data_IF_224460972919
#
_entry.id   IF_224460972919
#
_cell.length_a   1.000
_cell.length_b   1.000
_cell.length_c   1.000
_cell.angle_alpha   90.00
_cell.angle_beta   90.00
_cell.angle_gamma   90.00
#
_symmetry.space_group_name_H-M   'P 1'
#
loop_
_entity.id
_entity.type
_entity.pdbx_description
1 polymer ?
#
# COMPACT_ATOMS: atom_id res chain seq x y z
N UNK A 1 8.66 9.95 -5.58
CA UNK A 1 9.83 10.16 -4.45
C UNK A 1 9.56 11.97 -4.11
N UNK A 2 9.97 12.55 -4.61
CA UNK A 2 10.10 14.28 -4.32
C UNK A 2 8.74 14.38 -3.90
N UNK A 3 7.68 14.37 -4.12
CA UNK A 3 6.38 14.60 -3.51
C UNK A 3 6.19 14.16 -1.63
N UNK A 4 6.56 12.84 -2.22
CA UNK A 4 6.18 12.09 -0.73
C UNK A 4 7.29 12.66 0.36
N UNK A 5 8.62 12.52 -0.44
CA UNK A 5 9.59 12.82 0.48
C UNK A 5 9.00 14.57 1.26
N UNK A 6 8.48 15.43 0.72
CA UNK A 6 8.04 17.08 1.21
C UNK A 6 6.76 16.51 1.85
N UNK A 7 5.82 15.80 1.70
CA UNK A 7 4.92 15.61 2.39
C UNK A 7 5.16 15.13 4.03
N UNK A 8 5.89 14.09 4.09
CA UNK A 8 6.52 13.13 4.99
C UNK A 8 7.27 14.50 5.84
N UNK A 9 7.98 15.70 5.36
CA UNK A 9 8.45 16.45 6.63
C UNK A 9 7.66 17.32 7.30
N UNK A 10 6.33 17.57 6.89
CA UNK A 10 5.24 18.51 6.99
C UNK A 10 4.88 17.61 7.87
N UNK A 11 4.88 16.07 8.22
CA UNK A 11 3.89 15.39 9.15
C UNK A 11 2.56 14.52 8.41
N UNK A 12 2.43 14.67 7.09
CA UNK A 12 1.42 14.30 6.43
C UNK A 12 1.65 12.50 6.46
N UNK A 13 0.65 11.82 6.36
CA UNK A 13 0.49 10.49 5.99
C UNK A 13 0.00 9.89 4.36
N UNK A 14 0.83 9.30 4.04
CA UNK A 14 0.50 9.03 2.70
C UNK A 14 -0.41 7.88 2.06
N UNK A 15 -1.54 8.16 1.54
CA UNK A 15 -2.76 7.40 1.08
C UNK A 15 -2.33 7.40 -0.59
N UNK A 16 -1.69 5.82 -0.89
CA UNK A 16 -1.38 5.50 -2.81
C UNK A 16 -2.42 4.65 -2.95
N UNK A 17 -2.72 5.06 -4.45
CA UNK A 17 -3.08 4.29 -5.37
C UNK A 17 -2.89 3.51 -6.25
N UNK A 18 -2.23 2.44 -5.96
CA UNK A 18 -1.60 1.52 -7.04
C UNK A 18 -2.43 0.23 -7.91
N UNK A 19 -2.29 1.00 -9.06
CA UNK A 19 -3.09 0.57 -10.36
C UNK A 19 -2.32 -0.86 -10.78
N UNK A 20 -3.06 -2.10 -11.15
CA UNK A 20 -2.98 -3.53 -11.12
C UNK A 20 -3.06 -3.20 -12.77
N UNK A 21 -2.94 -4.04 -13.66
CA UNK A 21 -2.74 -4.78 -15.19
C UNK A 21 -3.14 -3.15 -15.93
N UNK A 22 -2.31 -1.81 -15.50
CA UNK A 22 -1.97 -0.86 -16.31
C UNK A 22 -1.48 -1.29 -17.76
N UNK A 23 -1.93 -0.34 -19.16
CA UNK A 23 -0.66 -0.87 -20.33
C UNK A 23 0.66 -0.72 -20.25
N UNK A 24 1.05 -1.86 -20.73
CA UNK A 24 2.38 -2.33 -20.57
C UNK A 24 2.90 -2.69 -19.97
N UNK A 25 2.05 -3.30 -18.81
CA UNK A 25 2.58 -3.89 -17.27
C UNK A 25 1.82 -5.24 -17.84
N UNK A 26 2.66 -6.40 -17.16
CA UNK A 26 2.47 -7.98 -16.76
C UNK A 26 3.15 -8.18 -15.18
N UNK A 27 2.12 -9.43 -14.73
CA UNK A 27 1.98 -9.90 -13.41
C UNK A 27 3.81 -9.46 -12.81
N UNK A 28 4.43 -10.30 -13.61
CA UNK A 28 5.84 -9.84 -12.95
C UNK A 28 5.95 -8.32 -12.65
N UNK A 29 6.00 -7.59 -13.55
CA UNK A 29 6.14 -6.20 -13.51
C UNK A 29 5.48 -5.17 -12.57
N UNK A 30 4.54 -5.41 -12.31
CA UNK A 30 3.36 -5.31 -10.94
C UNK A 30 3.69 -5.80 -9.82
N UNK A 31 3.91 -6.74 -10.05
CA UNK A 31 4.59 -7.61 -8.54
C UNK A 31 5.92 -6.42 -8.34
N UNK A 32 7.15 -6.47 -8.76
CA UNK A 32 8.37 -5.47 -8.91
C UNK A 32 7.63 -4.44 -8.45
N UNK A 33 6.89 -3.32 -9.51
CA UNK A 33 6.56 -1.86 -8.80
C UNK A 33 5.74 -2.15 -7.55
N UNK A 34 4.88 -3.08 -6.94
CA UNK A 34 4.62 -2.90 -5.68
C UNK A 34 5.40 -3.36 -4.64
N UNK A 35 6.35 -4.13 -5.03
CA UNK A 35 7.24 -4.60 -3.73
C UNK A 35 8.38 -2.92 -3.78
N UNK A 36 8.56 -2.63 -4.90
CA UNK A 36 9.20 -1.67 -4.63
C UNK A 36 8.74 0.01 -3.94
N UNK A 37 7.32 0.11 -4.45
CA UNK A 37 6.82 1.05 -3.28
C UNK A 37 6.54 0.96 -2.44
N UNK A 38 6.05 -0.74 -1.69
CA UNK A 38 6.10 -0.91 -0.38
C UNK A 38 8.02 -1.24 0.39
N UNK A 39 9.23 -1.00 -0.62
CA UNK A 39 9.84 -1.56 0.53
C UNK A 39 11.32 -0.44 0.38
N UNK A 40 11.21 0.35 -0.83
CA UNK A 40 12.13 1.55 -1.66
C UNK A 40 11.89 2.95 -0.21
N UNK A 41 12.56 3.30 0.64
CA UNK A 41 12.24 4.45 1.71
C UNK A 41 12.21 5.75 0.66
N UNK A 42 12.29 5.71 -0.56
CA UNK A 42 11.47 7.08 -1.62
C UNK A 42 9.86 6.79 -1.23
N UNK A 43 9.29 6.10 -1.12
CA UNK A 43 7.46 5.74 -0.80
C UNK A 43 7.29 5.29 0.32
N UNK A 44 7.12 4.00 0.43
CA UNK A 44 7.19 3.50 1.38
C UNK A 44 5.49 4.02 2.16
N UNK A 45 5.02 3.92 1.80
CA UNK A 45 3.16 4.81 1.86
C UNK A 45 2.64 3.86 3.30
N UNK A 46 1.66 4.53 3.79
CA UNK A 46 1.11 4.43 5.30
C UNK A 46 0.24 3.29 4.90
N UNK A 47 -0.81 3.93 4.18
CA UNK A 47 -1.98 3.23 3.53
C UNK A 47 -1.85 3.14 1.48
N UNK A 48 -2.47 1.77 1.40
CA UNK A 48 -2.82 1.59 0.08
C UNK A 48 -3.76 0.76 -0.50
N UNK A 49 -4.14 1.53 -1.22
CA UNK A 49 -5.12 0.47 -2.70
C UNK A 49 -4.95 -0.14 -3.61
N UNK A 50 -4.96 -1.42 -3.84
CA UNK A 50 -4.84 -2.50 -5.11
C UNK A 50 -5.91 -2.00 -5.98
N UNK A 51 -5.91 -1.11 -7.12
CA UNK A 51 -7.01 -1.40 -7.63
C UNK A 51 -6.62 -2.06 -9.19
N UNK A 52 -6.97 -3.39 -9.62
CA UNK A 52 -7.29 -4.22 -11.14
C UNK A 52 -7.88 -3.03 -12.29
N UNK A 53 -6.66 -2.38 -13.36
CA UNK A 53 -7.42 -2.16 -14.16
C UNK A 53 -8.31 -2.95 -15.05
N UNK A 54 -9.09 -2.14 -15.48
CA UNK A 54 -10.80 -2.23 -16.22
C UNK A 54 -10.98 -1.95 -17.64
N UNK A 55 -11.51 -2.07 -18.32
CA UNK A 55 -11.85 -1.11 -19.52
C UNK A 55 -13.34 -1.44 -19.03
N UNK A 56 -13.79 0.47 -19.39
CA UNK A 56 -14.79 0.99 -19.28
C UNK A 56 -15.39 2.00 -20.60
N UNK A 57 -16.61 1.84 -21.17
CA UNK A 57 -17.13 1.80 -22.47
C UNK A 57 -16.21 3.29 -23.08
N UNK A 58 -16.15 4.64 -21.93
CA UNK A 58 -15.48 5.92 -22.80
C UNK A 58 -14.10 5.56 -22.49
N UNK A 59 -13.21 4.71 -22.35
CA UNK A 59 -12.09 4.92 -22.15
C UNK A 59 -11.23 4.77 -23.41
N UNK A 60 -9.97 5.59 -23.39
CA UNK A 60 -8.91 5.30 -24.35
C UNK A 60 -8.65 3.94 -24.51
N UNK A 61 -8.94 3.39 -23.44
CA UNK A 61 -7.96 1.83 -23.47
C UNK A 61 -8.97 1.25 -24.77
N UNK A 62 -9.96 1.35 -24.52
CA UNK A 62 -11.02 0.84 -25.71
C UNK A 62 -9.75 0.42 -27.36
N UNK A 63 -9.40 1.30 -27.50
CA UNK A 63 -8.64 1.58 -28.60
C UNK A 63 -7.29 0.50 -28.68
N UNK A 64 -7.16 0.27 -27.19
CA UNK A 64 -6.13 -0.78 -27.15
C UNK A 64 -6.26 -1.90 -27.39
N UNK A 65 -7.56 -2.24 -26.25
CA UNK A 65 -8.01 -3.60 -26.09
C UNK A 65 -8.86 -4.32 -27.72
N UNK A 66 -8.71 -3.37 -28.64
CA UNK A 66 -9.56 -3.75 -30.09
C UNK A 66 -7.81 -3.70 -30.75
N UNK A 67 -7.21 -3.16 -30.88
CA UNK A 67 -5.90 -3.38 -31.58
C UNK A 67 -5.25 -4.70 -30.39
N UNK A 68 -5.69 -5.47 -29.85
CA UNK A 68 -4.55 -6.63 -28.97
C UNK A 68 -3.81 -5.68 -28.07
N UNK A 69 -3.56 -4.90 -27.78
CA UNK A 69 -2.38 -4.18 -27.57
C UNK A 69 -2.37 -3.88 -25.87
N UNK A 70 -3.69 -4.15 -25.08
CA UNK A 70 -3.87 -4.41 -23.95
C UNK A 70 -4.98 -5.63 -23.43
N UNK A 71 -4.67 -6.54 -22.38
CA UNK A 71 -6.04 -7.35 -22.24
C UNK A 71 -6.19 -7.49 -20.56
N UNK A 72 -7.22 -7.79 -20.19
CA UNK A 72 -7.26 -7.44 -18.73
C UNK A 72 -6.49 -8.86 -17.99
N UNK A 73 -6.38 -9.16 -17.06
CA UNK A 73 -5.24 -10.51 -16.10
C UNK A 73 -6.60 -11.21 -16.08
N UNK A 74 -5.98 -12.69 -16.40
CA UNK A 74 -7.17 -13.51 -15.74
C UNK A 74 -7.22 -13.55 -14.51
N UNK A 75 -8.19 -14.14 -14.18
CA UNK A 75 -8.27 -14.29 -12.30
C UNK A 75 -7.58 -14.79 -11.77
N UNK A 76 -6.93 -15.63 -12.12
CA UNK A 76 -5.06 -16.44 -11.89
C UNK A 76 -4.62 -15.73 -11.27
N UNK A 77 -3.83 -15.00 -12.32
CA UNK A 77 -2.88 -13.52 -13.04
C UNK A 77 -3.06 -12.42 -12.17
N UNK A 78 -4.49 -12.42 -11.92
CA UNK A 78 -4.53 -11.40 -11.09
C UNK A 78 -4.50 -11.51 -9.09
N UNK A 79 -5.47 -12.90 -9.11
CA UNK A 79 -5.14 -13.16 -7.95
C UNK A 79 -3.71 -13.35 -7.21
N UNK A 80 -3.24 -13.74 -8.13
CA UNK A 80 -1.61 -14.33 -7.92
C UNK A 80 -0.30 -12.93 -7.83
N UNK A 81 -1.17 -11.69 -8.80
CA UNK A 81 -0.43 -10.48 -7.97
C UNK A 81 -0.94 -9.90 -6.54
N UNK A 82 -1.86 -10.14 -6.72
CA UNK A 82 -2.57 -9.30 -5.49
C UNK A 82 -1.95 -10.10 -4.00
N UNK A 83 -1.73 -11.33 -4.05
CA UNK A 83 -1.20 -11.98 -2.91
C UNK A 83 0.24 -12.03 -2.70
N UNK A 84 0.85 -11.91 -4.06
CA UNK A 84 2.50 -11.42 -4.09
C UNK A 84 2.32 -9.71 -3.03
N UNK A 85 1.50 -9.00 -3.19
CA UNK A 85 0.92 -8.31 -2.78
C UNK A 85 0.65 -8.15 -1.41
N UNK A 86 0.06 -8.29 -0.77
CA UNK A 86 0.16 -8.85 0.69
C UNK A 86 1.08 -9.11 1.28
N UNK A 87 1.52 -10.50 0.93
CA UNK A 87 3.14 -10.88 1.10
C UNK A 87 3.57 -10.30 1.48
N UNK A 88 4.16 -8.96 0.47
CA UNK A 88 5.25 -8.28 0.07
C UNK A 88 5.21 -7.12 1.51
N UNK A 89 3.66 -7.11 1.51
CA UNK A 89 3.13 -5.77 2.20
C UNK A 89 4.04 -5.43 3.54
N UNK A 90 4.65 -4.50 4.32
CA UNK A 90 5.01 -4.80 5.59
C UNK A 90 4.44 -3.92 6.76
N UNK A 91 4.71 -4.49 8.10
CA UNK A 91 3.62 -4.16 9.44
C UNK A 91 2.88 -2.80 9.70
N UNK A 92 4.29 -1.86 8.92
CA UNK A 92 3.43 -0.73 8.89
C UNK A 92 2.46 0.22 8.08
N UNK A 93 1.88 -0.73 6.92
CA UNK A 93 1.34 -0.53 5.73
C UNK A 93 -0.33 -0.96 5.76
N UNK A 94 -1.03 -0.19 5.55
CA UNK A 94 -1.90 -0.87 5.65
C UNK A 94 -2.63 -1.16 3.88
N UNK A 95 -3.27 -2.14 3.59
CA UNK A 95 -4.31 -2.57 2.30
C UNK A 95 -5.84 -2.23 2.35
N UNK A 96 -5.86 -0.89 2.52
CA UNK A 96 -7.33 -0.60 2.79
C UNK A 96 -8.37 -1.22 1.53
N UNK A 97 -7.91 -1.01 0.42
CA UNK A 97 -9.03 -1.44 -0.95
C UNK A 97 -8.27 -2.55 -1.74
N UNK A 98 -9.46 -3.60 -2.42
CA UNK A 98 -8.49 -3.91 -3.38
C UNK A 98 -9.58 -4.46 -4.55
N UNK A 99 -10.67 -3.66 -4.70
CA UNK A 99 -11.85 -3.44 -5.80
C UNK A 99 -11.86 -1.64 -5.91
N UNK A 100 -12.77 -1.38 -7.15
CA UNK A 100 -13.09 0.06 -7.80
C UNK A 100 -14.52 -0.12 -7.15
N UNK A 101 -15.04 1.33 -7.01
CA UNK A 101 -16.32 1.72 -6.99
C UNK A 101 -16.85 1.66 -8.29
N UNK A 102 -17.01 0.97 -9.47
CA UNK A 102 -17.78 0.92 -10.52
C UNK A 102 -18.60 -0.35 -10.39
N UNK A 103 -19.63 0.09 -11.12
CA UNK A 103 -20.68 -1.12 -11.38
C UNK A 103 -20.19 -1.90 -12.17
N UNK A 104 -20.75 -3.78 -11.77
CA UNK A 104 -19.74 -4.72 -12.81
C UNK A 104 -20.69 -4.53 -14.08
N UNK A 105 -22.07 -3.91 -14.22
CA UNK A 105 -22.70 -3.72 -15.34
C UNK A 105 -21.70 -2.22 -16.12
N UNK A 106 -20.86 -1.50 -16.08
CA UNK A 106 -20.21 -0.43 -16.37
C UNK A 106 -18.44 -1.18 -17.27
N UNK A 107 -18.05 -2.45 -16.68
CA UNK A 107 -16.88 -2.91 -17.31
C UNK A 107 -17.35 -3.61 -18.07
N UNK A 108 -16.89 -3.41 -19.62
CA UNK A 108 -16.58 -3.85 -20.52
C UNK A 108 -15.83 -5.31 -20.08
N UNK A 109 -14.34 -4.97 -19.67
CA UNK A 109 -13.07 -6.21 -20.03
C UNK A 109 -12.60 -5.89 -18.69
N UNK A 110 -12.22 -7.58 -17.66
CA UNK A 110 -11.50 -7.21 -16.49
C UNK A 110 -12.30 -7.70 -15.45
N UNK A 111 -11.82 -7.40 -14.04
CA UNK A 111 -12.61 -8.33 -12.82
C UNK A 111 -14.07 -7.16 -12.88
N UNK A 112 -14.92 -8.31 -12.73
CA UNK A 112 -16.48 -7.94 -12.21
C UNK A 112 -16.90 -8.42 -10.77
N UNK A 113 -15.60 -9.13 -10.06
CA UNK A 113 -16.14 -9.65 -8.59
C UNK A 113 -16.15 -8.58 -7.79
N UNK A 114 -17.16 -8.23 -6.58
CA UNK A 114 -17.62 -7.34 -5.63
C UNK A 114 -16.47 -7.96 -4.76
N UNK A 115 -16.24 -9.58 -4.54
CA UNK A 115 -15.45 -10.38 -3.41
C UNK A 115 -14.08 -10.44 -3.66
N UNK A 116 -13.52 -9.59 -4.37
CA UNK A 116 -11.78 -10.10 -4.98
C UNK A 116 -11.27 -10.18 -3.86
N UNK A 117 -11.44 -9.33 -2.88
CA UNK A 117 -10.84 -9.37 -1.52
C UNK A 117 -10.45 -10.58 -0.68
N UNK A 118 -11.96 -11.05 -0.57
CA UNK A 118 -11.88 -12.45 0.48
C UNK A 118 -11.36 -13.68 -0.69
N UNK A 119 -11.92 -13.80 -1.74
CA UNK A 119 -10.87 -14.49 -3.08
C UNK A 119 -9.21 -14.72 -2.97
N UNK A 120 -8.90 -13.19 -2.71
CA UNK A 120 -7.07 -12.99 -2.48
C UNK A 120 -6.80 -13.55 -0.98
N UNK A 121 -7.67 -13.24 0.17
CA UNK A 121 -7.66 -13.56 1.99
C UNK A 121 -7.46 -15.31 1.59
N UNK A 122 -8.34 -15.40 1.17
CA UNK A 122 -8.33 -17.25 0.92
C UNK A 122 -7.21 -17.77 -0.10
N UNK A 123 -6.31 -17.32 -0.63
CA UNK A 123 -5.37 -17.05 -1.60
C UNK A 123 -4.13 -17.48 -0.62
N UNK A 124 -4.13 -16.42 0.00
CA UNK A 124 -3.03 -15.89 1.09
C UNK A 124 -3.35 -16.72 2.25
N UNK A 125 -4.26 -17.44 2.55
CA UNK A 125 -4.27 -17.90 4.04
C UNK A 125 -3.96 -19.68 3.12
N UNK A 126 -4.20 -19.95 2.24
CA UNK A 126 -3.41 -21.54 1.47
C UNK A 126 -2.10 -21.60 1.25
N UNK A 127 -1.35 -20.39 1.27
CA UNK A 127 0.27 -20.51 1.37
C UNK A 127 1.08 -20.63 2.55
N UNK A 128 0.38 -20.78 4.10
CA UNK A 128 0.66 -20.91 5.26
C UNK A 128 2.05 -19.64 5.82
N UNK A 129 1.52 -18.45 4.58
CA UNK A 129 2.44 -17.42 4.89
C UNK A 129 2.45 -16.64 6.04
N UNK A 130 2.67 -15.70 6.45
CA UNK A 130 2.38 -14.79 7.59
C UNK A 130 2.30 -13.68 6.83
N UNK A 131 1.46 -13.23 7.05
CA UNK A 131 0.81 -11.89 6.40
C UNK A 131 0.86 -10.61 7.86
N UNK A 132 2.17 -9.64 7.00
CA UNK A 132 1.91 -8.44 8.20
C UNK A 132 1.31 -7.32 8.19
N UNK A 133 0.40 -7.26 6.89
CA UNK A 133 0.06 -5.87 6.41
C UNK A 133 -0.95 -5.79 7.53
N UNK A 134 -1.63 -4.40 8.25
CA UNK A 134 -2.12 -3.90 9.11
C UNK A 134 -4.11 -4.50 8.57
N UNK A 135 -4.54 -4.37 7.94
CA UNK A 135 -5.89 -4.69 7.86
C UNK A 135 -6.17 -6.45 8.27
N UNK A 136 -4.78 -7.47 7.54
CA UNK A 136 -5.07 -8.64 8.10
C UNK A 136 -4.98 -8.98 9.71
N UNK A 137 -3.78 -8.17 10.29
CA UNK A 137 -4.32 -7.86 11.17
C UNK A 137 -5.16 -7.49 12.64
N UNK A 138 -5.81 -6.59 12.01
CA UNK A 138 -7.18 -5.94 12.81
C UNK A 138 -7.82 -6.97 13.53
N UNK A 139 -7.93 -6.41 14.93
CA UNK A 139 -9.01 -7.14 15.47
C UNK A 139 -10.60 -6.85 15.10
N UNK A 140 -11.30 -8.13 15.04
CA UNK A 140 -12.77 -8.19 15.05
C UNK A 140 -13.59 -7.94 16.44
N UNK A 141 -14.05 -7.31 15.83
CA UNK A 141 -15.07 -6.53 17.64
C UNK A 141 -15.85 -7.56 18.40
N UNK A 142 -15.82 -8.86 18.13
CA UNK A 142 -16.45 -10.15 18.55
C UNK A 142 -14.84 -10.62 19.20
N UNK A 143 -15.06 -10.45 20.83
CA UNK A 143 -14.04 -11.36 21.01
C UNK A 143 -12.30 -10.79 22.29
N UNK A 144 -12.24 -9.76 21.82
CA UNK A 144 -10.93 -9.33 22.13
C UNK A 144 -11.20 -8.70 23.60
N UNK A 145 -10.50 -9.38 24.41
CA UNK A 145 -10.24 -9.22 25.98
C UNK A 145 -9.14 -8.46 26.33
N UNK A 146 -8.88 -6.99 26.70
CA UNK A 146 -8.17 -6.04 26.98
C UNK A 146 -7.03 -6.58 28.28
N UNK A 147 -7.29 -7.45 28.54
CA UNK A 147 -6.14 -8.22 29.61
C UNK A 147 -4.87 -8.15 28.74
N UNK A 148 -4.52 -8.94 27.86
CA UNK A 148 -3.29 -9.04 27.50
C UNK A 148 -2.13 -8.51 26.01
N UNK A 149 -3.00 -7.59 25.79
CA UNK A 149 -1.85 -6.57 24.93
C UNK A 149 -0.99 -5.93 25.89
N UNK A 150 -0.31 -5.94 24.43
CA UNK A 150 1.41 -5.68 24.56
C UNK A 150 1.53 -4.47 23.43
N UNK A 151 2.24 -3.61 23.88
CA UNK A 151 3.14 -2.62 23.16
C UNK A 151 4.13 -3.01 22.72
N UNK A 152 3.97 -2.94 21.30
CA UNK A 152 5.21 -2.98 20.27
C UNK A 152 5.68 -1.93 19.58
N UNK A 153 6.63 -1.36 19.32
CA UNK A 153 7.44 -0.31 18.39
C UNK A 153 8.14 -1.10 17.27
N UNK A 154 7.54 -0.73 15.97
CA UNK A 154 8.33 -0.87 14.72
C UNK A 154 9.05 0.07 14.15
N UNK A 155 9.97 0.31 14.19
CA UNK A 155 11.53 1.32 13.74
C UNK A 155 11.41 1.35 11.95
N UNK A 156 11.67 2.12 11.33
CA UNK A 156 12.02 1.69 9.97
C UNK A 156 12.05 3.15 9.60
N UNK A 157 13.02 3.66 8.51
CA UNK A 157 13.23 5.06 7.82
C UNK A 157 12.96 5.12 6.48
N UNK A 158 12.53 6.38 6.23
CA UNK A 158 12.22 6.54 4.93
C UNK A 158 13.42 7.57 4.76
N UNK A 159 12.86 8.23 2.82
CA UNK A 159 13.82 9.35 2.75
C UNK A 159 13.84 10.65 3.33
N UNK A 160 13.46 10.78 4.53
CA UNK A 160 13.16 12.16 5.21
C UNK A 160 12.94 11.95 6.70
N UNK A 161 12.42 10.60 7.14
CA UNK A 161 11.96 10.80 8.36
C UNK A 161 12.31 9.56 8.66
N UNK A 162 12.95 9.42 10.30
CA UNK A 162 13.00 8.52 11.33
C UNK A 162 10.99 8.53 11.45
N UNK A 163 10.76 7.30 11.54
CA UNK A 163 9.16 6.36 11.57
C UNK A 163 9.42 5.77 13.18
N UNK A 164 8.13 5.73 13.23
CA UNK A 164 7.79 4.49 14.46
C UNK A 164 6.39 4.25 14.63
N UNK A 165 6.30 3.04 14.22
CA UNK A 165 5.08 2.37 14.23
C UNK A 165 4.60 1.91 15.19
N UNK A 166 3.87 2.61 16.41
CA UNK A 166 3.65 1.51 17.80
C UNK A 166 2.41 1.12 17.83
N UNK A 167 2.15 -0.33 17.85
CA UNK A 167 0.99 -1.20 17.93
C UNK A 167 0.44 -1.77 19.53
N UNK A 168 -0.53 -1.59 19.77
CA UNK A 168 -1.05 -2.83 20.78
C UNK A 168 -1.68 -4.14 19.60
N UNK A 169 -0.90 -4.75 20.88
CA UNK A 169 -1.18 -6.26 20.16
C UNK A 169 -1.27 -7.72 21.22
N UNK A 170 -2.25 -8.47 20.21
CA UNK A 170 -2.51 -9.50 21.38
C UNK A 170 -1.59 -10.96 21.23
N UNK A 171 -1.44 -11.91 21.92
CA UNK A 171 -0.23 -13.33 21.79
C UNK A 171 -0.43 -13.39 20.43
N UNK A 172 -1.44 -13.57 19.67
CA UNK A 172 -1.79 -13.93 18.32
C UNK A 172 -1.32 -12.72 17.25
N UNK A 173 -0.31 -11.69 17.70
CA UNK A 173 -0.25 -10.40 16.96
C UNK A 173 -1.15 -9.71 15.70
N UNK A 174 -2.64 -9.94 16.90
CA UNK A 174 -3.63 -9.23 16.09
C UNK A 174 -3.82 -7.77 16.88
N UNK A 175 -3.83 -6.57 15.70
CA UNK A 175 -3.89 -5.46 16.02
C UNK A 175 -5.18 -4.60 16.63
N UNK A 176 -5.07 -4.28 18.09
CA UNK A 176 -6.01 -3.45 18.54
C UNK A 176 -6.14 -2.38 18.48
N UNK A 177 -5.06 -1.43 18.63
CA UNK A 177 -4.93 -0.19 17.87
C UNK A 177 -3.57 0.19 17.48
N UNK A 178 -3.09 1.25 17.05
CA UNK A 178 -1.82 1.63 16.48
C UNK A 178 -2.05 3.42 16.19
N UNK A 179 -0.69 3.67 16.85
CA UNK A 179 -0.01 5.68 16.30
C UNK A 179 1.35 5.32 15.43
N UNK A 180 1.47 6.06 14.65
CA UNK A 180 2.71 6.42 13.99
C UNK A 180 3.19 7.75 14.07
N UNK A 181 4.35 7.76 14.59
CA UNK A 181 5.35 8.74 14.60
C UNK A 181 6.27 9.22 14.11
N UNK A 182 6.10 10.38 13.00
CA UNK A 182 7.48 10.58 12.38
C UNK A 182 7.98 11.90 12.97
N UNK A 183 9.23 11.53 13.04
CA UNK A 183 10.64 12.07 13.57
C UNK A 183 11.33 12.81 12.48
N UNK A 184 11.33 13.83 11.45
CA UNK A 184 11.62 14.31 10.50
C UNK A 184 13.25 14.38 10.64
N UNK A 185 14.26 13.58 10.23
CA UNK A 185 15.85 14.08 10.22
C UNK A 185 15.96 15.33 9.43
N UNK A 186 17.44 15.90 10.41
CA UNK A 186 17.76 17.23 10.34
C UNK A 186 18.20 16.89 9.15
N UNK A 187 18.05 18.63 8.30
CA UNK A 187 18.46 18.16 7.03
C UNK A 187 20.03 18.74 7.48
N UNK A 188 20.73 18.48 6.38
CA UNK A 188 21.79 19.24 6.51
C UNK A 188 21.91 20.57 6.10
N UNK A 189 22.10 21.28 7.51
CA UNK A 189 21.81 23.32 7.41
C UNK A 189 22.78 23.53 6.39
N UNK A 190 22.35 24.20 5.19
CA UNK A 190 22.70 24.58 4.47
C UNK A 190 23.78 25.94 4.73
N UNK A 191 25.01 25.40 4.87
CA UNK A 191 26.10 26.31 5.29
C UNK A 191 26.22 27.53 4.66
N UNK A 192 25.19 27.75 3.99
CA UNK A 192 25.69 28.46 2.62
C UNK A 192 24.74 30.28 2.70
N UNK A 193 24.29 30.23 3.55
CA UNK A 193 23.62 31.52 4.00
C UNK A 193 23.67 32.09 5.63
N UNK A 194 24.92 31.74 6.14
CA UNK A 194 25.60 32.87 7.24
C UNK A 194 26.53 33.96 6.79
N UNK A 195 25.92 34.95 5.57
CA UNK A 195 26.05 36.50 5.55
C UNK A 195 25.74 36.80 6.48
N UNK A 196 26.45 37.17 7.65
CA UNK A 196 26.00 38.62 8.46
C UNK A 196 26.08 39.62 8.25
N UNK A 197 25.07 40.12 8.55
CA UNK A 197 24.82 41.30 7.99
C UNK A 197 25.94 42.43 8.08
N UNK A 198 26.61 43.29 7.26
CA UNK A 198 27.64 44.59 7.92
C UNK A 198 27.25 44.94 9.01
N UNK A 199 28.12 45.35 10.24
CA UNK A 199 28.23 46.13 11.52
C UNK A 199 28.19 47.31 10.90
N UNK A 200 26.85 48.38 11.33
CA UNK A 200 26.30 49.85 11.17
C UNK A 200 27.16 50.37 11.83
#
# INVERSE_FOLDING_TARGET
>A
GDAVALWRRFGFKSHVHFMVNLRGADPASDIADDRRLVTDPAFLPDEGKRYPGCLVESARLTDCYEAGQWRPYTEEELVGVLVADVLATPPWTRISRMIRDISATDILAGNKKTNLRQVVEAAVDATDEAVAEIRSREISVEGATVGDLSLQTIAYQTATTEERFLEWITPENKISGFCRLSLPTALPRDTANESSPPPI
#
